data_IF_363277359484
#
_entry.id   IF_363277359484
#
_cell.length_a   1.000
_cell.length_b   1.000
_cell.length_c   1.000
_cell.angle_alpha   90.00
_cell.angle_beta   90.00
_cell.angle_gamma   90.00
#
_symmetry.space_group_name_H-M   'P 1'
#
loop_
_entity.id
_entity.type
_entity.pdbx_description
1 polymer ?
#
# COMPACT_ATOMS: atom_id res chain seq x y z
N UNK A 1 14.76 26.48 10.18
CA UNK A 1 15.56 26.48 9.62
C UNK A 1 15.51 25.53 8.14
N UNK A 2 15.23 25.58 7.01
CA UNK A 2 15.17 24.26 5.68
C UNK A 2 15.94 25.31 4.76
N UNK A 3 16.66 23.99 3.79
CA UNK A 3 17.50 24.08 2.60
C UNK A 3 16.45 24.47 1.30
N UNK A 4 16.02 23.35 1.46
CA UNK A 4 14.81 22.53 0.37
C UNK A 4 13.31 22.55 1.03
N UNK A 5 12.60 22.83 0.20
CA UNK A 5 11.14 22.49 0.70
C UNK A 5 10.56 22.42 -0.44
N UNK A 6 9.30 21.35 -0.96
CA UNK A 6 8.26 21.03 -1.38
C UNK A 6 7.25 21.17 -0.72
N UNK A 7 6.47 22.20 -1.52
CA UNK A 7 5.13 22.18 -0.93
C UNK A 7 3.76 21.09 -2.35
N UNK A 8 3.42 20.28 -1.42
CA UNK A 8 2.66 19.26 -2.70
C UNK A 8 1.36 19.67 -2.74
N UNK A 9 0.39 20.14 -1.53
CA UNK A 9 -0.82 20.20 -1.33
C UNK A 9 -0.88 20.72 0.13
N UNK A 10 -2.13 21.54 0.62
CA UNK A 10 -2.38 22.33 1.66
C UNK A 10 -2.02 20.69 2.80
N UNK A 11 -1.21 20.98 4.25
CA UNK A 11 -1.03 19.60 4.57
C UNK A 11 0.01 18.61 4.34
N UNK A 12 0.48 18.95 2.79
CA UNK A 12 1.15 17.98 2.37
C UNK A 12 2.58 18.73 1.78
N UNK A 13 3.88 18.54 2.82
CA UNK A 13 4.99 18.91 2.26
C UNK A 13 5.88 18.45 2.43
N UNK A 14 7.58 18.17 2.44
CA UNK A 14 8.79 17.69 2.88
C UNK A 14 9.72 19.00 2.46
N UNK A 15 10.75 18.93 3.54
CA UNK A 15 11.69 19.93 3.57
C UNK A 15 13.26 19.22 4.37
N UNK A 16 14.22 20.11 3.71
CA UNK A 16 15.08 20.08 4.27
C UNK A 16 15.74 20.00 5.77
N UNK A 17 15.39 20.12 6.93
CA UNK A 17 15.74 21.00 7.93
C UNK A 17 17.08 20.84 8.83
N UNK A 18 17.89 22.03 8.79
CA UNK A 18 19.18 21.59 9.47
C UNK A 18 19.57 22.65 10.39
N UNK A 19 17.74 23.42 11.10
CA UNK A 19 18.05 23.98 11.80
C UNK A 19 16.56 24.18 12.69
N UNK A 20 16.22 23.28 13.99
CA UNK A 20 14.87 23.18 14.40
C UNK A 20 14.83 23.99 16.24
N UNK A 21 14.06 24.78 16.22
CA UNK A 21 14.67 26.14 17.67
C UNK A 21 15.63 25.75 17.73
N UNK A 22 16.82 26.49 16.80
CA UNK A 22 17.85 26.82 17.26
C UNK A 22 19.06 25.83 17.29
N UNK A 23 18.65 24.45 17.44
CA UNK A 23 19.49 23.12 16.98
C UNK A 23 19.90 22.84 16.01
N UNK A 24 21.20 22.70 15.36
CA UNK A 24 21.76 23.08 14.16
C UNK A 24 22.08 21.05 14.58
N UNK A 25 21.56 20.76 12.95
CA UNK A 25 21.48 19.26 12.11
C UNK A 25 23.09 19.35 11.19
N UNK A 26 23.95 18.99 11.93
CA UNK A 26 24.99 18.37 10.26
C UNK A 26 24.86 18.12 9.12
N UNK A 27 24.01 17.23 9.33
CA UNK A 27 22.81 16.36 8.43
C UNK A 27 21.44 16.64 8.53
N UNK A 28 20.61 17.59 7.02
CA UNK A 28 19.97 17.74 7.08
C UNK A 28 19.07 16.23 7.84
N UNK A 29 18.11 16.88 8.68
CA UNK A 29 16.80 16.03 8.62
C UNK A 29 15.66 16.08 7.70
N UNK A 30 15.21 15.08 7.34
CA UNK A 30 13.99 15.28 6.67
C UNK A 30 12.69 15.16 7.05
N UNK A 31 11.97 16.57 7.07
CA UNK A 31 10.81 16.59 7.61
C UNK A 31 9.67 16.06 6.58
N UNK A 32 8.63 15.60 6.89
CA UNK A 32 7.30 15.01 5.75
C UNK A 32 6.26 15.04 6.47
N UNK A 33 4.94 15.59 5.40
CA UNK A 33 3.61 16.25 6.29
C UNK A 33 3.22 15.38 5.64
N UNK A 34 1.79 14.73 5.88
CA UNK A 34 0.63 14.24 4.81
C UNK A 34 0.73 13.42 3.63
N UNK A 35 1.87 12.93 2.64
CA UNK A 35 2.18 12.15 1.88
C UNK A 35 2.25 10.47 2.46
N UNK A 36 2.10 9.76 1.37
CA UNK A 36 1.81 8.51 1.86
C UNK A 36 3.36 7.58 2.25
N UNK A 37 4.19 8.38 2.66
CA UNK A 37 5.53 8.07 3.29
C UNK A 37 5.54 7.77 4.34
N UNK A 38 4.48 8.92 4.91
CA UNK A 38 3.94 8.87 7.01
C UNK A 38 2.36 8.02 6.92
N UNK A 39 1.92 7.64 5.86
CA UNK A 39 0.54 7.37 6.24
C UNK A 39 0.58 5.97 6.57
N UNK A 40 0.17 5.00 7.66
CA UNK A 40 -0.55 3.93 8.11
C UNK A 40 -1.24 2.71 6.89
N UNK A 41 -1.83 3.54 6.02
CA UNK A 41 -2.18 3.23 4.95
C UNK A 41 -1.43 2.61 3.70
N UNK A 42 -0.38 2.98 3.97
CA UNK A 42 0.74 2.51 3.00
C UNK A 42 1.68 1.68 3.10
N UNK A 43 1.62 0.03 2.39
CA UNK A 43 2.64 -0.48 3.16
C UNK A 43 4.52 -0.29 3.71
N UNK A 44 4.87 -1.16 4.89
CA UNK A 44 6.08 -0.21 5.25
C UNK A 44 6.99 0.12 4.98
N UNK A 45 7.22 -1.60 3.81
CA UNK A 45 8.64 -1.03 2.47
C UNK A 45 8.48 0.12 1.89
N UNK A 46 6.81 0.29 1.10
CA UNK A 46 6.99 1.34 0.00
C UNK A 46 7.11 2.99 1.19
N UNK A 47 6.79 2.78 2.19
CA UNK A 47 6.75 3.85 2.90
C UNK A 47 8.38 4.38 3.47
N UNK A 48 9.17 3.24 3.62
CA UNK A 48 10.28 3.59 3.72
C UNK A 48 11.16 3.99 2.23
N UNK A 49 10.96 3.12 1.27
CA UNK A 49 11.44 3.47 -0.28
C UNK A 49 10.64 5.13 -0.17
N UNK A 50 8.98 5.16 -0.38
CA UNK A 50 9.18 6.79 -0.58
C UNK A 50 9.79 7.83 0.13
N UNK A 51 10.37 7.34 1.37
CA UNK A 51 11.17 8.84 2.21
C UNK A 51 12.64 8.56 1.17
N UNK A 52 13.08 7.65 1.17
CA UNK A 52 14.49 7.29 -0.21
C UNK A 52 14.02 7.82 -1.00
N UNK A 53 13.30 7.96 -2.05
CA UNK A 53 13.09 8.69 -3.24
C UNK A 53 12.84 9.90 -2.82
N UNK A 54 11.92 10.44 -2.04
CA UNK A 54 12.33 11.89 -1.60
C UNK A 54 13.56 12.79 -1.43
N UNK A 55 14.35 12.06 -0.77
CA UNK A 55 15.77 12.19 -0.65
C UNK A 55 16.32 12.69 -1.83
N UNK A 56 16.35 11.39 -2.69
CA UNK A 56 16.84 11.62 -3.94
C UNK A 56 16.42 12.68 -4.85
N UNK A 57 15.20 12.85 -5.27
CA UNK A 57 14.46 14.00 -5.81
C UNK A 57 15.19 15.39 -4.90
N UNK A 58 15.29 15.77 -3.89
CA UNK A 58 15.91 16.93 -2.90
C UNK A 58 17.47 17.39 -3.57
N UNK A 59 18.45 16.44 -3.48
CA UNK A 59 19.70 15.60 -3.22
C UNK A 59 20.58 15.64 -4.88
N UNK A 60 19.51 14.61 -5.44
CA UNK A 60 20.13 14.38 -6.53
C UNK A 60 19.81 14.69 -7.86
N UNK A 61 20.18 13.70 -9.02
CA UNK A 61 19.92 14.36 -10.45
C UNK A 61 18.56 13.35 -10.59
N UNK A 62 17.71 13.56 -11.62
CA UNK A 62 16.63 12.99 -12.45
C UNK A 62 17.19 11.81 -12.76
N UNK A 63 18.20 11.82 -13.23
CA UNK A 63 18.73 10.16 -13.74
C UNK A 63 18.79 8.81 -12.57
N UNK A 64 19.24 9.58 -11.34
CA UNK A 64 19.51 8.89 -10.09
C UNK A 64 17.78 8.80 -9.64
N UNK A 65 17.17 9.15 -9.43
CA UNK A 65 15.58 8.78 -9.04
C UNK A 65 15.19 7.72 -10.27
N UNK A 66 15.22 7.68 -11.42
CA UNK A 66 14.84 6.76 -12.59
C UNK A 66 15.69 5.66 -12.55
N UNK A 67 16.61 5.64 -11.82
CA UNK A 67 17.91 4.24 -11.31
C UNK A 67 17.19 3.78 -10.06
N UNK A 68 16.96 4.54 -8.81
CA UNK A 68 16.21 4.22 -7.98
C UNK A 68 14.81 3.64 -8.21
N UNK A 69 14.00 4.01 -9.06
CA UNK A 69 12.63 3.42 -8.98
C UNK A 69 12.85 1.61 -9.92
N UNK A 70 13.74 2.15 -10.84
CA UNK A 70 13.85 1.11 -11.59
C UNK A 70 14.42 -0.43 -10.29
N UNK A 71 15.64 0.11 -10.01
CA UNK A 71 15.92 -0.96 -8.81
C UNK A 71 14.90 -1.44 -7.81
N UNK A 72 14.43 -0.39 -7.03
CA UNK A 72 12.99 -0.93 -6.18
C UNK A 72 12.05 -1.56 -6.56
N UNK A 73 11.68 -1.49 -8.38
CA UNK A 73 10.89 -2.24 -9.01
C UNK A 73 11.10 -3.84 -8.91
N UNK A 74 12.36 -3.72 -9.55
CA UNK A 74 13.12 -5.07 -9.15
C UNK A 74 12.94 -6.09 -8.10
N UNK A 75 13.11 -5.39 -6.75
CA UNK A 75 13.05 -5.77 -5.16
C UNK A 75 11.83 -6.03 -4.71
N UNK A 76 10.74 -5.30 -5.19
CA UNK A 76 9.77 -4.61 -4.67
C UNK A 76 8.98 -6.62 -5.74
N UNK A 77 9.29 -7.03 -6.65
CA UNK A 77 8.44 -8.16 -7.44
C UNK A 77 9.13 -9.26 -6.54
N UNK A 78 10.01 -9.16 -5.78
CA UNK A 78 10.45 -10.67 -4.48
C UNK A 78 10.03 -10.66 -3.60
N UNK A 79 9.12 -9.40 -3.31
CA UNK A 79 8.97 -9.27 -1.30
C UNK A 79 7.46 -10.02 -1.62
N UNK A 80 7.10 -10.78 -0.26
CA UNK A 80 6.14 -11.58 -0.12
C UNK A 80 5.06 -10.92 -0.45
N UNK A 81 3.76 -11.76 -0.47
CA UNK A 81 2.44 -10.05 -0.80
C UNK A 81 2.09 -9.93 0.32
N UNK A 82 1.96 -10.05 1.71
CA UNK A 82 2.33 -10.01 3.18
C UNK A 82 2.77 -8.37 3.00
N UNK A 83 3.80 -8.25 2.74
CA UNK A 83 4.81 -6.94 2.62
C UNK A 83 4.21 -6.09 1.83
N UNK A 84 3.90 -6.30 0.59
CA UNK A 84 3.39 -5.21 -0.44
C UNK A 84 2.04 -4.69 0.01
N UNK A 85 1.31 -5.66 0.56
CA UNK A 85 -0.32 -5.23 0.46
C UNK A 85 -0.71 -4.43 1.74
N UNK A 86 -1.78 -3.46 0.77
CA UNK A 86 -2.45 -2.06 1.13
C UNK A 86 -2.36 -2.63 3.04
N UNK A 87 -2.46 -1.70 3.90
CA UNK A 87 -3.25 -1.93 5.42
C UNK A 87 -4.56 -0.92 5.10
N UNK A 88 -5.61 -1.95 5.73
CA UNK A 88 -6.99 -0.57 5.98
C UNK A 88 -7.43 -1.96 7.45
N UNK A 89 -8.32 -0.86 7.35
CA UNK A 89 -9.10 -1.11 8.44
C UNK A 89 -10.94 -1.64 7.71
N UNK A 90 -11.30 -2.83 8.25
CA UNK A 90 -12.05 -3.33 7.68
C UNK A 90 -13.59 -3.15 8.43
N UNK A 91 -15.08 -2.09 7.84
CA UNK A 91 -15.66 -2.25 8.34
C UNK A 91 -16.90 -1.93 7.51
N UNK A 92 -18.00 -2.21 8.51
CA UNK A 92 -19.80 -2.65 7.20
C UNK A 92 -19.80 -3.70 6.48
N UNK A 93 -18.73 -4.84 6.81
CA UNK A 93 -19.24 -5.92 5.95
C UNK A 93 -20.78 -6.07 5.61
N UNK A 94 -21.64 -6.53 6.64
CA UNK A 94 -22.61 -7.10 6.40
C UNK A 94 -23.92 -5.70 5.61
N UNK A 95 -23.51 -4.39 5.32
CA UNK A 95 -23.85 -3.61 4.62
C UNK A 95 -23.87 -4.30 3.29
N UNK A 96 -22.56 -3.97 3.02
CA UNK A 96 -22.33 -5.27 1.63
C UNK A 96 -22.42 -6.21 1.14
N UNK A 97 -22.49 -7.43 2.05
CA UNK A 97 -23.12 -8.30 1.51
C UNK A 97 -24.29 -8.51 0.83
N UNK A 98 -24.13 -9.29 -0.24
CA UNK A 98 -25.19 -10.07 -1.45
C UNK A 98 -25.60 -11.08 -1.42
N UNK A 99 -26.75 -11.41 -1.27
CA UNK A 99 -27.10 -12.57 -0.75
C UNK A 99 -27.10 -13.71 -2.35
N UNK A 100 -26.93 -12.93 -3.50
CA UNK A 100 -27.42 -13.71 -4.90
C UNK A 100 -25.86 -13.31 -5.38
N UNK A 101 -25.02 -12.58 -4.82
CA UNK A 101 -23.32 -12.54 -5.55
C UNK A 101 -22.34 -12.35 -3.75
N UNK A 102 -21.24 -12.24 -3.88
CA UNK A 102 -20.62 -11.88 -2.86
C UNK A 102 -20.50 -10.69 -2.28
N UNK A 103 -21.17 -9.52 -2.88
CA UNK A 103 -20.55 -8.30 -2.74
C UNK A 103 -21.83 -7.78 -3.27
N UNK A 104 -22.23 -6.60 -2.80
CA UNK A 104 -22.93 -5.56 -3.82
C UNK A 104 -22.03 -4.28 -4.95
N UNK A 105 -22.47 -4.00 -5.90
CA UNK A 105 -22.28 -3.00 -6.88
C UNK A 105 -21.91 -1.65 -5.84
N UNK A 106 -21.09 -1.40 -5.66
CA UNK A 106 -20.13 -0.19 -5.18
C UNK A 106 -19.40 -0.57 -3.94
N UNK A 107 -19.08 -1.95 -3.70
CA UNK A 107 -18.28 -2.07 -2.38
C UNK A 107 -16.93 -1.49 -2.43
N UNK A 108 -16.36 -0.76 -1.59
CA UNK A 108 -14.72 -0.32 -1.17
C UNK A 108 -13.91 -1.77 -1.64
N UNK A 109 -13.40 -1.63 -2.05
CA UNK A 109 -12.17 -2.75 -2.76
C UNK A 109 -11.38 -3.28 -1.66
N UNK A 110 -11.08 -2.75 -0.48
CA UNK A 110 -10.58 -3.68 0.69
C UNK A 110 -11.95 -4.69 1.43
N UNK A 111 -13.24 -3.89 1.69
CA UNK A 111 -14.09 -4.79 1.65
C UNK A 111 -14.72 -5.94 1.22
N UNK A 112 -14.65 -5.45 0.16
CA UNK A 112 -15.14 -6.36 -1.68
C UNK A 112 -13.92 -7.70 -1.47
N UNK A 113 -12.56 -7.33 -1.28
CA UNK A 113 -11.79 -8.53 -0.76
C UNK A 113 -11.91 -9.02 0.52
N UNK A 114 -12.74 -8.15 1.49
CA UNK A 114 -12.80 -9.18 2.80
C UNK A 114 -13.90 -10.55 2.35
N UNK A 115 -15.05 -10.07 1.86
CA UNK A 115 -16.39 -10.41 2.04
C UNK A 115 -15.88 -11.93 0.78
N UNK A 116 -14.90 -11.51 0.13
CA UNK A 116 -14.23 -12.79 -1.50
C UNK A 116 -13.77 -13.77 -0.47
N UNK A 117 -12.46 -12.95 0.54
CA UNK A 117 -11.95 -14.01 1.64
C UNK A 117 -12.53 -14.94 2.36
N UNK A 118 -14.00 -14.39 2.98
CA UNK A 118 -14.80 -14.88 3.89
C UNK A 118 -15.52 -16.39 3.11
N UNK A 119 -16.13 -15.51 1.87
CA UNK A 119 -16.87 -16.77 0.56
C UNK A 119 -16.12 -17.81 0.52
N UNK A 120 -14.72 -17.48 0.44
CA UNK A 120 -13.49 -19.10 -0.27
C UNK A 120 -13.71 -19.84 1.12
N UNK A 121 -13.28 -18.87 2.32
CA UNK A 121 -13.23 -19.46 3.76
C UNK A 121 -14.16 -20.65 4.13
N UNK A 122 -15.33 -19.97 4.05
CA UNK A 122 -16.66 -20.88 4.30
C UNK A 122 -16.83 -22.16 3.36
N UNK A 123 -16.78 -21.55 1.97
CA UNK A 123 -16.83 -22.51 0.63
C UNK A 123 -15.92 -24.00 0.84
N UNK A 124 -14.88 -23.31 1.32
CA UNK A 124 -13.58 -25.00 1.01
C UNK A 124 -13.41 -25.59 2.89
N UNK A 125 -14.46 -25.14 3.50
CA UNK A 125 -14.09 -25.22 5.03
C UNK A 125 -13.40 -24.85 5.77
N UNK A 126 -12.46 -24.04 5.67
CA UNK A 126 -11.23 -23.57 6.12
C UNK A 126 -11.68 -22.79 7.46
N UNK A 127 -12.76 -22.68 7.76
CA UNK A 127 -12.55 -21.63 8.87
C UNK A 127 -12.42 -22.08 10.16
N UNK A 128 -11.71 -23.43 10.69
CA UNK A 128 -10.81 -24.21 11.74
C UNK A 128 -9.34 -23.74 12.04
N UNK A 129 -8.98 -22.97 10.20
CA UNK A 129 -7.65 -23.21 9.95
C UNK A 129 -7.37 -21.74 9.96
N UNK A 130 -8.65 -20.75 9.59
CA UNK A 130 -8.63 -19.37 8.68
C UNK A 130 -9.73 -18.82 9.48
N UNK A 131 -9.35 -17.95 10.41
CA UNK A 131 -11.09 -17.44 11.10
C UNK A 131 -11.44 -15.79 10.10
N UNK A 132 -12.49 -15.84 9.87
CA UNK A 132 -12.82 -15.16 9.10
C UNK A 132 -12.75 -13.40 9.97
N UNK A 133 -12.72 -12.43 8.69
CA UNK A 133 -12.98 -11.36 8.40
C UNK A 133 -13.97 -10.51 9.53
N UNK A 134 -13.71 -9.96 10.60
CA UNK A 134 -15.08 -9.05 11.09
C UNK A 134 -14.88 -8.04 10.78
N UNK A 135 -16.28 -7.02 11.26
CA UNK A 135 -16.30 -5.68 11.15
C UNK A 135 -15.15 -4.65 12.90
N UNK A 136 -14.51 -4.04 11.79
CA UNK A 136 -13.42 -3.53 12.90
C UNK A 136 -11.70 -3.98 12.73
N UNK A 137 -12.04 -5.58 11.90
CA UNK A 137 -10.54 -6.05 12.02
C UNK A 137 -9.68 -5.32 11.43
N UNK A 138 -8.24 -5.40 11.91
CA UNK A 138 -7.04 -4.47 10.56
C UNK A 138 -6.91 -6.07 9.50
N UNK A 139 -6.91 -5.12 8.08
CA UNK A 139 -7.31 -6.46 7.36
C UNK A 139 -5.28 -5.75 5.94
N UNK A 140 -4.84 -6.79 5.42
CA UNK A 140 -4.06 -6.16 4.20
C UNK A 140 -5.12 -7.06 3.43
N UNK A 141 -5.07 -6.41 1.97
CA UNK A 141 -5.95 -5.92 0.63
C UNK A 141 -4.73 -5.88 -0.50
N UNK A 142 -4.63 -6.76 -1.53
CA UNK A 142 -4.04 -7.18 -2.95
C UNK A 142 -4.39 -7.17 -3.95
N UNK A 143 -3.99 -6.36 -4.87
CA UNK A 143 -4.44 -6.22 -6.39
C UNK A 143 -4.33 -8.08 -6.67
N UNK A 144 -5.09 -8.89 -7.69
CA UNK A 144 -4.75 -10.40 -8.29
C UNK A 144 -4.79 -10.04 -9.86
N UNK A 145 -3.89 -10.47 -10.83
CA UNK A 145 -4.24 -10.88 -11.93
C UNK A 145 -5.56 -11.85 -12.41
N UNK A 146 -6.24 -11.79 -13.32
CA UNK A 146 -7.29 -12.97 -13.99
C UNK A 146 -6.87 -13.71 -15.02
N UNK A 147 -7.22 -14.71 -14.88
CA UNK A 147 -8.04 -15.45 -14.30
C UNK A 147 -7.34 -16.28 -13.20
N UNK A 148 -8.29 -16.70 -11.61
CA UNK A 148 -7.77 -16.79 -10.48
C UNK A 148 -8.49 -17.29 -9.95
N UNK A 149 -8.32 -18.21 -8.73
CA UNK A 149 -9.06 -19.25 -8.33
C UNK A 149 -10.50 -18.40 -7.46
N UNK A 150 -10.02 -17.57 -7.06
CA UNK A 150 -11.17 -16.48 -6.09
C UNK A 150 -11.99 -15.92 -7.22
N UNK A 151 -11.66 -15.62 -9.01
CA UNK A 151 -12.85 -15.09 -9.83
C UNK A 151 -12.73 -13.90 -10.04
N UNK A 152 -11.78 -13.25 -8.82
CA UNK A 152 -12.04 -11.67 -8.95
C UNK A 152 -10.51 -10.90 -8.73
N UNK A 153 -10.45 -9.43 -8.74
CA UNK A 153 -9.23 -8.91 -8.82
C UNK A 153 -8.24 -8.49 -7.36
N UNK A 154 -8.88 -8.81 -6.38
CA UNK A 154 -8.91 -8.32 -5.19
C UNK A 154 -8.87 -9.60 -4.06
N UNK A 155 -8.44 -9.27 -2.83
CA UNK A 155 -8.20 -10.51 -1.87
C UNK A 155 -8.05 -9.56 -0.64
N UNK A 156 -8.42 -9.79 0.29
CA UNK A 156 -8.48 -9.25 1.84
C UNK A 156 -7.59 -10.49 2.34
N UNK A 157 -6.69 -10.11 3.50
CA UNK A 157 -6.82 -11.07 4.94
C UNK A 157 -6.07 -10.59 6.16
N UNK A 158 -6.42 -11.15 7.26
CA UNK A 158 -5.71 -10.61 8.17
C UNK A 158 -4.28 -10.80 8.60
N UNK A 159 -3.46 -11.85 8.47
CA UNK A 159 -2.29 -12.08 8.77
C UNK A 159 -1.55 -12.38 7.27
N UNK A 160 -2.25 -13.72 6.53
CA UNK A 160 -1.51 -14.13 5.26
C UNK A 160 -2.93 -14.95 4.43
N UNK A 161 -2.27 -14.78 3.09
CA UNK A 161 -3.26 -15.67 2.50
C UNK A 161 -3.07 -16.77 2.67
N UNK A 162 -4.51 -17.55 2.76
CA UNK A 162 -4.66 -19.23 2.68
C UNK A 162 -3.87 -19.60 1.62
N UNK A 163 -2.93 -20.60 2.07
CA UNK A 163 -2.04 -21.11 0.76
C UNK A 163 -3.29 -21.78 -0.04
N UNK A 164 -3.86 -22.28 0.43
CA UNK A 164 -5.39 -23.09 -0.23
C UNK A 164 -5.93 -22.88 -1.43
N UNK A 165 -5.72 -21.45 -1.61
CA UNK A 165 -6.25 -20.30 -2.22
C UNK A 165 -5.32 -20.20 -3.69
N UNK A 166 -4.13 -20.76 -3.63
CA UNK A 166 -3.33 -20.82 -4.91
C UNK A 166 -3.15 -19.61 -5.29
N UNK A 167 -2.92 -18.00 -4.25
CA UNK A 167 -3.79 -16.59 -5.03
C UNK A 167 -1.92 -16.59 -5.07
N UNK A 168 -0.67 -16.96 -4.47
CA UNK A 168 0.35 -16.51 -4.88
C UNK A 168 0.74 -16.04 -5.87
N UNK A 169 0.82 -16.84 -6.90
CA UNK A 169 1.25 -16.64 -8.23
C UNK A 169 0.48 -15.51 -9.05
N UNK A 170 -0.76 -15.45 -8.44
CA UNK A 170 -1.72 -14.47 -8.97
C UNK A 170 -1.39 -13.11 -8.57
N UNK A 171 -0.61 -13.00 -7.78
CA UNK A 171 -0.43 -11.03 -7.41
C UNK A 171 -0.06 -10.37 -8.35
N UNK A 172 -0.94 -9.60 -8.54
CA UNK A 172 -0.49 -8.41 -9.67
C UNK A 172 0.76 -7.25 -9.11
N UNK A 173 1.68 -7.71 -8.84
CA UNK A 173 2.90 -6.91 -8.41
C UNK A 173 2.93 -5.92 -9.17
N UNK A 174 2.99 -5.70 -10.35
CA UNK A 174 2.83 -4.43 -11.68
C UNK A 174 1.77 -3.31 -11.01
N UNK A 175 0.37 -3.62 -10.97
CA UNK A 175 -0.63 -2.96 -10.31
C UNK A 175 -0.47 -2.52 -8.53
N UNK A 176 0.28 -3.51 -8.11
CA UNK A 176 0.55 -3.11 -6.76
C UNK A 176 1.82 -2.22 -6.26
N UNK A 177 2.42 -2.22 -7.02
CA UNK A 177 3.98 -1.07 -7.33
C UNK A 177 3.35 -0.26 -7.70
N UNK A 178 2.69 -0.07 -8.89
CA UNK A 178 2.10 1.70 -9.31
C UNK A 178 1.38 2.04 -8.29
N UNK A 179 0.56 1.67 -7.29
CA UNK A 179 -0.56 2.26 -6.26
C UNK A 179 0.18 2.60 -5.53
N UNK A 180 0.90 1.59 -4.68
CA UNK A 180 1.79 2.21 -3.40
C UNK A 180 3.36 2.77 -3.28
N UNK A 181 3.73 2.65 -4.97
CA UNK A 181 4.82 3.58 -4.64
C UNK A 181 4.46 4.71 -5.99
N UNK A 182 4.77 4.24 -7.40
CA UNK A 182 4.83 5.21 -8.16
C UNK A 182 3.73 6.37 -8.44
N UNK A 183 2.20 5.58 -7.98
CA UNK A 183 1.36 7.14 -8.18
C UNK A 183 1.53 8.41 -7.00
N UNK A 184 2.06 7.46 -5.73
CA UNK A 184 2.24 8.70 -4.53
C UNK A 184 3.70 9.34 -4.94
N UNK A 185 4.53 8.80 -5.33
CA UNK A 185 5.61 9.77 -6.02
C UNK A 185 5.60 10.53 -7.46
N UNK A 186 4.56 10.33 -8.09
CA UNK A 186 4.28 10.87 -9.43
C UNK A 186 3.52 12.25 -8.48
N UNK A 187 2.46 12.25 -7.48
CA UNK A 187 2.00 13.08 -6.94
C UNK A 187 2.78 14.04 -6.41
N UNK A 188 4.19 14.15 -5.88
CA UNK A 188 5.01 14.64 -5.50
C UNK A 188 5.58 14.99 -6.63
N UNK A 189 6.15 14.57 -7.60
CA UNK A 189 6.83 15.43 -8.65
C UNK A 189 6.24 16.30 -9.44
N UNK A 190 4.75 16.11 -9.43
CA UNK A 190 3.73 16.59 -10.18
C UNK A 190 4.09 18.12 -9.80
N UNK A 191 4.73 18.70 -8.66
CA UNK A 191 4.30 20.01 -7.98
C UNK A 191 6.18 20.65 -7.69
N UNK A 192 7.07 20.05 -8.56
CA UNK A 192 7.76 20.49 -8.60
C UNK A 192 8.13 20.86 -9.95
#
# INVERSE_FOLDING_TARGET
IANKAIWVAKKRYMMNVFDEEGIRFDIPKLKIMGVEAVKSSTPEVCRGKIKDAIRVIMNDSEDALIKFVADFKEVFKTLSPEEVAFPRSCNYLDKYVDPNSIYKKGTPIHVKGALIYNHYILKNKLQRKYPLIKDGDKIKFLMLRQPNTVKDTVVSFATKIPYEFDLHKYVDYETQFTKTFTDPLRFVLDSI
#
